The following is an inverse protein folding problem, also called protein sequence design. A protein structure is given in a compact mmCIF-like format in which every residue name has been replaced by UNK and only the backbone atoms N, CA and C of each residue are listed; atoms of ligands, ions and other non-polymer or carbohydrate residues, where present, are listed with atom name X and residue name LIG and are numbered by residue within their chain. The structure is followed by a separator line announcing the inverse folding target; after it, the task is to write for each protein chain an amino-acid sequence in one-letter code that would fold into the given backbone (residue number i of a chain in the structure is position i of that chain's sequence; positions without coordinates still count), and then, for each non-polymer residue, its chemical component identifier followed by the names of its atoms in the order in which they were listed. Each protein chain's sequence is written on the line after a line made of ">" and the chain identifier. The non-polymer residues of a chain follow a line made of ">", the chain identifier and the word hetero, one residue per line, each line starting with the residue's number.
data_IF_601524518468
#
_entry.id   IF_601524518468
#
_cell.length_a   1.000
_cell.length_b   1.000
_cell.length_c   1.000
_cell.angle_alpha   90.00
_cell.angle_beta   90.00
_cell.angle_gamma   90.00
#
_symmetry.space_group_name_H-M   'P 1'
#
loop_
_entity.id
_entity.type
_entity.pdbx_description
1 polymer ?
#
# COMPACT_ATOMS: atom_id res chain seq x y z
N UNK A 1 13.64 18.58 -9.07
CA UNK A 1 14.42 18.30 -8.29
C UNK A 1 14.47 16.77 -8.23
N UNK A 2 13.84 16.10 -7.99
CA UNK A 2 13.68 14.65 -8.27
C UNK A 2 14.33 13.47 -9.83
N UNK A 3 14.30 14.07 -10.74
CA UNK A 3 14.64 13.99 -11.64
C UNK A 3 16.00 14.40 -11.98
N UNK A 4 16.27 15.16 -11.54
CA UNK A 4 17.68 16.02 -12.11
C UNK A 4 18.49 14.99 -11.10
N UNK A 5 18.22 14.66 -9.52
CA UNK A 5 18.92 14.32 -8.68
C UNK A 5 18.91 12.48 -9.31
N UNK A 6 18.35 11.91 -10.12
CA UNK A 6 17.97 10.57 -10.41
C UNK A 6 19.19 11.03 -11.77
N UNK A 7 18.74 11.87 -12.61
CA UNK A 7 20.18 12.01 -13.85
C UNK A 7 21.06 12.43 -13.64
N UNK A 8 21.74 12.59 -12.16
CA UNK A 8 23.02 12.91 -11.63
C UNK A 8 23.41 11.58 -11.30
N UNK A 9 22.86 11.00 -10.56
CA UNK A 9 23.24 9.89 -10.42
C UNK A 9 23.64 7.99 -10.95
N UNK A 10 22.15 8.42 -12.37
CA UNK A 10 23.25 7.79 -13.19
C UNK A 10 24.32 8.07 -14.21
N UNK A 11 24.53 9.29 -14.06
CA UNK A 11 25.44 10.50 -15.00
C UNK A 11 26.76 9.49 -14.52
N UNK A 12 26.48 10.11 -12.86
CA UNK A 12 28.15 9.86 -12.18
C UNK A 12 28.35 8.84 -11.51
N UNK A 13 27.12 7.84 -11.23
CA UNK A 13 27.84 6.43 -10.47
C UNK A 13 27.49 5.51 -11.45
N UNK A 14 26.81 5.58 -12.63
CA UNK A 14 26.47 4.16 -13.37
C UNK A 14 27.04 4.44 -14.44
N UNK A 15 27.41 5.97 -15.38
CA UNK A 15 27.70 5.90 -16.62
C UNK A 15 29.18 6.94 -16.40
N UNK A 16 30.01 6.98 -14.95
CA UNK A 16 31.07 7.83 -14.93
C UNK A 16 31.52 9.17 -15.37
N UNK A 17 30.39 9.58 -15.57
CA UNK A 17 30.34 11.12 -16.78
C UNK A 17 30.42 11.01 -18.19
N UNK A 18 30.37 9.80 -18.66
CA UNK A 18 30.74 9.34 -20.01
C UNK A 18 29.17 9.85 -21.01
N UNK A 19 28.83 10.45 -21.91
CA UNK A 19 27.94 10.28 -22.81
C UNK A 19 28.35 8.97 -23.72
N UNK A 20 27.02 8.25 -23.18
CA UNK A 20 26.78 6.88 -24.01
C UNK A 20 26.05 7.10 -25.18
N UNK A 21 26.52 6.69 -26.31
CA UNK A 21 25.58 7.18 -27.64
C UNK A 21 24.76 5.46 -28.37
N UNK A 22 25.04 4.36 -27.53
CA UNK A 22 24.17 3.17 -27.38
C UNK A 22 23.06 3.41 -26.65
N UNK A 23 21.75 3.09 -27.28
CA UNK A 23 21.12 3.04 -25.98
C UNK A 23 20.92 1.74 -25.37
N UNK A 24 21.39 0.72 -25.50
CA UNK A 24 21.33 -0.85 -25.01
C UNK A 24 22.10 -0.16 -23.65
N UNK A 25 23.41 -0.22 -23.44
CA UNK A 25 24.19 0.30 -22.68
C UNK A 25 23.34 1.50 -21.72
N UNK A 26 22.31 2.29 -22.37
CA UNK A 26 21.71 3.29 -21.25
C UNK A 26 20.44 2.08 -20.13
N UNK A 27 19.85 1.79 -21.29
CA UNK A 27 19.03 1.00 -20.55
C UNK A 27 19.44 -0.28 -19.74
N UNK A 28 20.59 -0.68 -20.12
CA UNK A 28 20.64 -1.53 -19.17
C UNK A 28 21.43 -1.15 -17.51
N UNK A 29 22.02 0.08 -17.67
CA UNK A 29 22.09 1.57 -16.41
C UNK A 29 20.91 1.58 -15.70
N UNK A 30 20.11 2.14 -16.77
CA UNK A 30 18.40 2.16 -15.44
C UNK A 30 18.07 1.25 -15.45
N UNK A 31 18.05 -0.20 -15.73
CA UNK A 31 17.79 -1.34 -15.21
C UNK A 31 18.75 -1.39 -14.08
N UNK A 32 19.76 -1.74 -13.95
CA UNK A 32 20.57 -1.75 -12.84
C UNK A 32 20.49 -0.41 -11.91
N UNK A 33 20.15 0.94 -12.10
CA UNK A 33 19.88 1.65 -11.25
C UNK A 33 18.75 1.47 -10.38
N UNK A 34 17.40 0.79 -11.08
CA UNK A 34 16.20 0.34 -10.49
C UNK A 34 16.27 -0.73 -9.88
N UNK A 35 17.22 -1.77 -9.73
CA UNK A 35 17.25 -2.92 -8.91
C UNK A 35 18.29 -2.64 -7.71
N UNK A 36 18.95 -1.73 -8.34
CA UNK A 36 19.55 -1.10 -6.57
C UNK A 36 18.59 -0.27 -5.65
N UNK A 37 17.62 0.99 -6.27
CA UNK A 37 16.72 1.20 -5.48
C UNK A 37 15.53 0.73 -5.22
N UNK A 38 15.35 -0.44 -5.69
CA UNK A 38 14.28 -1.59 -4.98
C UNK A 38 15.03 -2.25 -3.87
N UNK A 39 16.51 -2.64 -3.57
CA UNK A 39 17.03 -3.22 -2.66
C UNK A 39 17.30 -2.59 -1.12
N UNK A 40 17.17 -0.86 -1.92
CA UNK A 40 17.73 0.31 -1.23
C UNK A 40 16.13 0.11 -0.14
N UNK A 41 15.08 0.49 -0.98
CA UNK A 41 13.96 0.46 -0.58
C UNK A 41 13.15 -0.66 0.51
N UNK A 42 13.46 -1.78 0.23
CA UNK A 42 13.50 -3.27 1.07
C UNK A 42 14.37 -2.64 2.46
N UNK A 43 15.63 -2.84 2.47
CA UNK A 43 15.74 -2.19 3.60
C UNK A 43 15.99 -1.25 4.74
N UNK A 44 14.85 -0.35 3.83
CA UNK A 44 14.27 0.91 4.35
C UNK A 44 13.22 0.39 5.46
N UNK A 45 12.42 -0.70 4.53
CA UNK A 45 10.87 -1.69 4.86
C UNK A 45 11.80 -2.30 5.80
N UNK A 46 12.83 -3.04 5.50
CA UNK A 46 13.07 -3.99 7.13
C UNK A 46 13.25 -3.29 8.50
N UNK A 47 13.78 -2.06 7.63
CA UNK A 47 14.10 -1.26 9.10
C UNK A 47 12.86 -0.79 9.75
N UNK A 48 11.66 -0.76 9.53
CA UNK A 48 10.06 -0.07 9.65
C UNK A 48 10.55 1.43 9.56
N UNK A 49 11.13 1.87 8.50
CA UNK A 49 11.00 3.53 7.93
C UNK A 49 9.78 3.75 7.42
N UNK A 50 8.87 4.45 7.99
CA UNK A 50 7.60 4.77 7.12
C UNK A 50 7.84 5.45 5.84
N UNK A 51 7.41 4.78 5.02
CA UNK A 51 7.12 6.18 3.86
C UNK A 51 6.38 6.97 3.37
N UNK A 52 6.59 7.93 2.69
CA UNK A 52 5.79 8.89 2.63
C UNK A 52 4.48 8.32 1.82
N UNK A 53 4.89 7.36 1.15
CA UNK A 53 3.03 6.60 0.89
C UNK A 53 2.47 6.28 1.23
N UNK A 54 3.06 5.71 2.65
CA UNK A 54 2.59 4.96 3.95
C UNK A 54 1.54 6.22 4.57
N UNK A 55 2.23 7.30 4.91
CA UNK A 55 1.77 8.62 5.37
C UNK A 55 0.89 9.58 4.62
N UNK A 56 0.49 9.37 3.26
CA UNK A 56 -0.03 9.82 2.74
C UNK A 56 -1.74 8.82 2.21
N UNK A 57 -1.42 7.58 2.76
CA UNK A 57 -2.62 6.34 2.84
C UNK A 57 -3.44 6.96 4.53
N UNK A 58 -2.21 6.77 5.75
CA UNK A 58 -2.75 7.24 7.13
C UNK A 58 -3.56 8.68 6.84
N UNK A 59 -3.35 9.90 6.30
CA UNK A 59 -3.72 10.58 6.18
C UNK A 59 -5.29 11.24 5.75
N UNK A 60 -4.88 10.20 3.92
CA UNK A 60 -6.61 9.98 3.53
C UNK A 60 -7.26 9.11 4.37
N UNK A 61 -6.89 8.77 5.29
CA UNK A 61 -8.19 7.91 6.08
C UNK A 61 -8.36 8.45 6.95
N UNK A 62 -7.52 9.48 7.56
CA UNK A 62 -7.85 10.20 8.67
C UNK A 62 -8.97 11.26 8.35
N UNK A 63 -8.64 11.81 6.92
CA UNK A 63 -10.26 12.63 6.48
C UNK A 63 -11.13 11.81 5.83
N UNK A 64 -11.19 10.44 5.18
CA UNK A 64 -12.33 9.89 5.37
C UNK A 64 -12.86 9.94 6.37
N UNK A 65 -12.19 9.38 7.54
CA UNK A 65 -13.09 9.29 9.13
C UNK A 65 -14.02 10.74 9.56
N UNK A 66 -13.73 12.07 9.05
CA UNK A 66 -14.49 12.80 9.20
C UNK A 66 -15.55 13.51 7.93
N UNK A 67 -15.07 12.77 7.05
CA UNK A 67 -15.98 13.13 5.78
C UNK A 67 -17.24 12.31 5.92
N UNK A 68 -17.94 13.59 4.91
CA UNK A 68 -19.62 12.46 4.95
C UNK A 68 -19.56 13.33 3.04
N UNK A 69 -20.22 11.39 2.50
CA UNK A 69 -20.80 11.34 1.17
C UNK A 69 -21.33 10.37 1.55
N UNK A 70 -22.66 10.36 0.38
CA UNK A 70 -23.58 9.29 -0.05
C UNK A 70 -23.06 8.87 -0.88
N UNK A 71 -22.98 7.65 -0.49
CA UNK A 71 -22.55 5.58 -1.00
C UNK A 71 -24.10 5.10 -1.82
N UNK A 72 -23.76 5.24 -3.05
CA UNK A 72 -25.25 4.63 -3.70
C UNK A 72 -24.22 2.99 -4.53
N UNK A 73 -24.57 1.69 -4.13
CA UNK A 73 -24.31 0.53 -5.12
C UNK A 73 -25.10 0.71 -6.30
N UNK A 74 -23.89 0.39 -7.43
CA UNK A 74 -24.53 0.39 -8.43
C UNK A 74 -24.42 -0.96 -8.95
N UNK A 75 -25.34 -1.49 -9.63
CA UNK A 75 -25.31 -3.39 -10.20
C UNK A 75 -24.97 -2.99 -11.86
N UNK A 76 -23.64 -3.42 -11.39
CA UNK A 76 -22.94 -3.72 -12.59
C UNK A 76 -22.87 -4.84 -13.62
N UNK A 77 -23.24 -4.97 -14.81
CA UNK A 77 -23.26 -6.12 -15.50
C UNK A 77 -22.06 -6.92 -15.02
N UNK A 78 -20.87 -6.17 -14.29
CA UNK A 78 -19.79 -7.17 -14.35
C UNK A 78 -19.72 -7.90 -13.04
N UNK A 79 -18.92 -8.96 -13.09
CA UNK A 79 -18.14 -9.73 -11.56
C UNK A 79 -17.72 -9.08 -10.45
N UNK A 80 -17.28 -7.27 -10.81
CA UNK A 80 -16.45 -6.29 -9.69
C UNK A 80 -17.51 -5.91 -9.14
N UNK A 81 -17.98 -5.35 -7.53
CA UNK A 81 -18.88 -4.39 -6.47
C UNK A 81 -18.40 -3.09 -7.42
N UNK A 82 -19.34 -2.13 -7.67
CA UNK A 82 -19.13 -0.74 -8.11
C UNK A 82 -20.16 0.32 -7.39
N UNK A 83 -19.52 1.20 -6.72
CA UNK A 83 -20.12 2.06 -6.12
C UNK A 83 -20.10 3.60 -6.52
N UNK A 84 -20.98 4.51 -6.58
CA UNK A 84 -21.22 5.91 -6.93
C UNK A 84 -21.09 6.34 -5.45
N UNK A 85 -20.19 7.36 -5.21
CA UNK A 85 -19.75 8.47 -4.19
C UNK A 85 -19.91 9.83 -4.76
N UNK A 86 -20.94 10.06 -3.74
CA UNK A 86 -21.32 11.67 -4.04
C UNK A 86 -20.85 12.65 -2.98
N UNK A 87 -20.34 13.77 -3.10
CA UNK A 87 -19.87 14.44 -1.79
C UNK A 87 -21.26 15.91 -1.51
N UNK A 88 -21.74 15.28 -0.36
CA UNK A 88 -22.65 16.07 0.02
C UNK A 88 -22.61 17.27 0.15
N UNK A 89 -21.60 17.77 0.05
CA UNK A 89 -21.16 19.41 -0.28
C UNK A 89 -20.92 19.75 -1.58
N UNK A 90 -20.38 19.19 -2.75
CA UNK A 90 -20.06 19.43 -4.02
C UNK A 90 -20.98 18.07 -4.79
N UNK A 91 -21.15 18.76 -5.91
CA UNK A 91 -21.78 17.95 -7.17
C UNK A 91 -21.10 16.90 -7.75
N UNK A 92 -19.98 16.68 -7.76
CA UNK A 92 -18.59 15.70 -7.66
C UNK A 92 -19.29 15.06 -7.55
N UNK A 93 -19.25 13.59 -8.31
CA UNK A 93 -19.64 12.16 -8.29
C UNK A 93 -18.28 11.19 -8.34
N UNK A 94 -17.97 10.21 -7.77
CA UNK A 94 -17.20 10.01 -8.03
C UNK A 94 -17.21 8.22 -8.05
N UNK A 95 -16.43 7.13 -8.57
CA UNK A 95 -16.69 6.20 -9.10
C UNK A 95 -15.85 4.92 -8.35
N UNK A 96 -15.49 4.13 -7.15
CA UNK A 96 -14.98 3.16 -6.83
C UNK A 96 -15.53 1.63 -7.12
N UNK A 97 -14.59 1.38 -7.66
CA UNK A 97 -14.71 -0.13 -8.15
C UNK A 97 -13.60 -1.02 -7.15
N UNK A 98 -14.58 -2.34 -6.94
CA UNK A 98 -13.56 -3.24 -6.33
C UNK A 98 -12.58 -4.40 -7.11
N UNK A 99 -11.93 -4.87 -6.76
CA UNK A 99 -10.72 -5.55 -7.70
C UNK A 99 -10.16 -6.42 -6.85
N UNK A 100 -9.47 -6.51 -5.72
CA UNK A 100 -8.82 -7.47 -5.02
C UNK A 100 -9.47 -7.60 -3.81
N UNK A 101 -9.86 -8.83 -3.55
CA UNK A 101 -10.24 -9.04 -1.99
C UNK A 101 -9.20 -8.60 -1.01
N UNK A 102 -8.29 -9.47 -1.04
CA UNK A 102 -7.15 -9.52 -0.43
C UNK A 102 -6.04 -8.74 -0.05
N UNK A 103 -5.26 -8.56 0.82
CA UNK A 103 -3.93 -7.31 0.95
C UNK A 103 -2.73 -8.00 0.07
N UNK A 104 -2.56 -7.76 -0.66
CA UNK A 104 -1.12 -8.72 -1.49
C UNK A 104 -0.07 -7.71 -1.23
N UNK A 105 -0.01 -6.53 -0.52
CA UNK A 105 1.67 -5.45 -0.67
C UNK A 105 0.92 -4.72 0.65
N UNK A 106 2.28 -4.54 0.67
CA UNK A 106 2.90 -3.45 2.24
C UNK A 106 2.32 -2.03 2.18
N UNK A 107 1.72 -1.78 0.86
CA UNK A 107 0.76 -0.36 0.62
C UNK A 107 -0.38 -0.63 0.74
N UNK A 108 -0.84 -0.72 2.56
CA UNK A 108 -2.11 -1.37 3.01
C UNK A 108 -1.92 -0.27 4.12
N UNK A 109 -3.40 0.36 4.31
CA UNK A 109 -4.13 0.92 5.59
C UNK A 109 -4.33 -0.44 6.63
N UNK A 110 -4.11 0.00 7.81
CA UNK A 110 -3.90 -1.46 8.66
C UNK A 110 -5.31 -1.24 9.24
N UNK A 111 -5.97 -0.19 9.59
CA UNK A 111 -7.18 0.11 9.74
C UNK A 111 -8.47 -0.42 8.94
N UNK A 112 -8.37 -0.26 7.99
CA UNK A 112 -9.16 -0.82 7.04
C UNK A 112 -9.05 -2.07 6.15
N UNK A 113 -7.91 -2.34 6.37
CA UNK A 113 -7.18 -3.65 6.17
C UNK A 113 -7.18 -4.03 4.24
N UNK A 114 -7.03 -2.88 3.58
CA UNK A 114 -7.09 -2.98 2.22
C UNK A 114 -5.30 -2.56 1.50
N UNK A 115 -5.10 -2.77 0.52
CA UNK A 115 -4.24 -2.40 -0.26
C UNK A 115 -4.69 -1.38 -1.51
N UNK A 116 -3.55 -0.57 -1.71
CA UNK A 116 -3.79 0.25 -2.84
C UNK A 116 -4.37 -0.94 -4.36
N UNK A 117 -4.33 -2.07 -4.12
CA UNK A 117 -4.77 -2.96 -4.98
C UNK A 117 -6.10 -3.45 -4.80
N UNK A 118 -6.91 -2.87 -3.86
CA UNK A 118 -8.33 -3.45 -3.51
C UNK A 118 -8.93 -3.07 -3.84
N UNK A 119 -8.86 -1.70 -4.30
CA UNK A 119 -9.93 -0.83 -4.95
C UNK A 119 -9.44 0.00 -6.20
N UNK A 120 -10.51 0.48 -7.34
CA UNK A 120 -9.95 2.13 -7.72
C UNK A 120 -11.20 2.93 -7.59
N UNK A 121 -10.80 3.69 -7.57
CA UNK A 121 -11.07 5.05 -8.10
C UNK A 121 -11.44 6.04 -8.97
N UNK A 122 -12.10 6.74 -9.10
CA UNK A 122 -11.86 7.83 -10.57
C UNK A 122 -11.60 9.30 -10.01
N UNK A 123 -11.10 9.20 -8.62
CA UNK A 123 -10.23 11.21 -8.09
C UNK A 123 -8.87 10.80 -8.51
N UNK A 124 -8.22 11.99 -8.30
CA UNK A 124 -6.94 12.38 -8.52
C UNK A 124 -6.23 11.48 -8.14
N UNK A 125 -6.51 11.91 -6.61
CA UNK A 125 -5.36 10.92 -5.23
C UNK A 125 -5.38 9.89 -6.09
N UNK A 126 -6.14 9.13 -6.50
CA UNK A 126 -6.05 7.00 -6.91
C UNK A 126 -5.36 7.79 -7.92
N UNK A 127 -5.53 7.97 -9.32
CA UNK A 127 -5.32 8.02 -10.46
C UNK A 127 -4.46 8.96 -11.07
N UNK A 128 -3.87 9.92 -10.04
CA UNK A 128 -2.60 10.50 -10.30
C UNK A 128 -1.37 10.27 -9.15
N UNK A 129 -1.81 10.27 -7.74
CA UNK A 129 -1.47 10.23 -7.06
C UNK A 129 -1.19 8.57 -6.41
N UNK A 130 -1.57 8.04 -6.98
CA UNK A 130 -1.86 6.24 -6.71
C UNK A 130 -1.62 6.05 -4.97
N UNK A 131 -2.75 6.84 -4.86
CA UNK A 131 -2.93 6.33 -3.04
C UNK A 131 -4.24 5.97 -3.12
N UNK A 132 -4.38 5.08 -1.72
CA UNK A 132 -5.61 4.31 -1.38
C UNK A 132 -6.86 6.21 -0.66
N UNK A 133 -7.74 6.87 -1.45
CA UNK A 133 -8.04 7.67 -1.42
C UNK A 133 -9.07 7.64 -0.12
N UNK A 134 -9.64 8.84 0.25
CA UNK A 134 -10.75 9.20 1.27
C UNK A 134 -12.32 8.48 0.57
N UNK A 135 -11.88 8.42 -0.71
CA UNK A 135 -13.60 7.74 -0.98
C UNK A 135 -13.23 6.27 -0.82
N UNK A 136 -12.09 5.52 -1.25
CA UNK A 136 -12.12 4.33 -0.96
C UNK A 136 -12.02 4.35 1.09
N UNK A 137 -11.57 4.70 1.41
CA UNK A 137 -11.26 5.02 2.90
C UNK A 137 -12.74 4.65 3.46
N UNK A 138 -13.87 5.56 2.79
CA UNK A 138 -14.87 6.24 3.39
C UNK A 138 -15.67 4.87 3.19
N UNK A 139 -15.70 4.27 2.11
CA UNK A 139 -16.81 3.09 1.72
C UNK A 139 -16.19 2.13 2.74
N UNK A 140 -15.40 1.81 2.88
CA UNK A 140 -14.61 0.46 3.59
C UNK A 140 -14.90 0.70 5.28
N UNK A 141 -15.01 2.26 5.86
CA UNK A 141 -15.08 2.47 7.30
C UNK A 141 -16.71 2.44 7.22
N UNK A 142 -17.72 2.90 6.21
CA UNK A 142 -19.14 2.65 6.09
C UNK A 142 -19.99 0.97 6.00
N UNK A 143 -19.00 0.05 5.37
CA UNK A 143 -19.03 -1.05 5.02
C UNK A 143 -19.01 -1.81 6.37
N UNK A 144 -18.11 -1.92 7.01
CA UNK A 144 -17.69 -2.18 8.24
C UNK A 144 -18.79 -2.28 9.63
N UNK A 145 -19.41 -0.67 9.48
CA UNK A 145 -19.97 0.10 10.86
C UNK A 145 -21.56 -0.38 10.38
N UNK A 146 -21.95 -0.85 8.81
CA UNK A 146 -23.12 -1.78 8.52
C UNK A 146 -23.58 -2.93 8.98
N UNK A 147 -22.28 -3.60 9.21
CA UNK A 147 -22.26 -4.98 10.06
C UNK A 147 -22.00 -4.74 11.62
N UNK A 148 -23.09 -4.95 12.03
CA UNK A 148 -23.51 -4.63 13.48
C UNK A 148 -24.04 -5.84 14.01
N UNK A 149 -22.88 -6.69 15.03
CA UNK A 149 -22.56 -8.31 15.27
C UNK A 149 -23.14 -9.35 16.17
N UNK A 150 -24.33 -10.07 15.19
CA UNK A 150 -24.56 -11.16 15.52
C UNK A 150 -23.54 -12.10 16.26
N UNK A 151 -23.81 -11.99 17.88
CA UNK A 151 -22.69 -12.78 18.64
C UNK A 151 -23.13 -13.96 18.58
N UNK A 152 -21.21 -14.71 18.58
CA UNK A 152 -20.92 -16.36 18.49
C UNK A 152 -19.21 -15.97 19.26
N UNK A 153 -18.82 -16.40 20.54
CA UNK A 153 -18.06 -16.94 21.01
C UNK A 153 -16.87 -16.66 20.94
N UNK A 154 -15.93 -15.88 22.14
CA UNK A 154 -14.88 -15.39 22.33
C UNK A 154 -13.14 -16.37 22.30
N UNK A 155 -13.40 -17.42 22.33
CA UNK A 155 -12.30 -18.70 22.42
C UNK A 155 -11.52 -18.66 21.41
N UNK A 156 -11.68 -18.24 20.29
CA UNK A 156 -10.93 -19.13 19.16
C UNK A 156 -9.79 -17.86 18.84
N UNK A 157 -9.80 -16.30 18.65
CA UNK A 157 -8.85 -15.84 19.09
C UNK A 157 -7.75 -15.97 19.87
N UNK A 158 -7.73 -16.28 20.96
CA UNK A 158 -6.71 -16.76 21.90
C UNK A 158 -5.87 -17.85 21.46
N UNK A 159 -6.33 -18.87 20.54
CA UNK A 159 -4.88 -19.69 20.58
C UNK A 159 -4.59 -18.93 19.25
N UNK A 160 -4.61 -18.68 18.28
CA UNK A 160 -3.90 -18.13 16.87
C UNK A 160 -3.05 -16.83 16.71
N UNK A 161 -3.75 -16.11 18.49
CA UNK A 161 -2.41 -15.38 18.77
C UNK A 161 -1.30 -15.87 19.89
N UNK A 162 -1.29 -17.37 20.30
CA UNK A 162 -0.59 -17.65 21.06
C UNK A 162 0.32 -18.47 20.10
N UNK A 163 0.02 -19.07 19.17
CA UNK A 163 0.70 -19.66 18.12
C UNK A 163 1.59 -18.61 16.98
N UNK A 164 0.71 -17.56 16.49
CA UNK A 164 1.56 -16.43 15.67
C UNK A 164 2.91 -15.88 16.92
N UNK A 165 2.53 -15.62 18.70
CA UNK A 165 3.61 -15.19 19.38
C UNK A 165 4.47 -16.50 19.58
N UNK A 166 4.51 -17.80 19.70
CA UNK A 166 5.12 -18.93 19.54
C UNK A 166 6.31 -19.02 18.66
N UNK A 167 5.48 -18.62 17.14
CA UNK A 167 6.38 -19.00 16.15
C UNK A 167 7.39 -17.31 15.80
N UNK A 168 6.63 -15.96 16.59
CA UNK A 168 7.60 -14.92 16.66
C UNK A 168 8.70 -15.26 17.40
N UNK A 169 8.64 -15.67 18.69
CA UNK A 169 9.74 -16.38 19.62
C UNK A 169 10.46 -17.34 19.14
N UNK A 170 10.20 -18.11 18.42
CA UNK A 170 11.08 -19.54 17.62
C UNK A 170 12.08 -18.94 16.73
N UNK A 171 11.55 -18.08 15.94
CA UNK A 171 12.10 -17.28 14.91
C UNK A 171 13.25 -16.40 15.14
N UNK A 172 12.95 -15.77 16.11
CA UNK A 172 14.04 -14.55 17.25
C UNK A 172 14.68 -15.87 17.65
N UNK A 173 14.53 -16.45 18.39
CA UNK A 173 15.51 -17.63 18.79
C UNK A 173 16.12 -18.09 17.93
N UNK A 174 16.18 -19.06 16.61
CA UNK A 174 16.59 -19.40 16.03
C UNK A 174 18.15 -18.04 15.45
N UNK A 175 17.39 -16.70 14.98
CA UNK A 175 18.30 -15.58 14.64
C UNK A 175 19.55 -15.67 15.30
N UNK A 176 19.69 -15.74 16.83
CA UNK A 176 20.32 -16.02 17.95
C UNK A 176 21.37 -16.80 18.22
N UNK A 177 21.09 -18.43 17.65
CA UNK A 177 21.66 -19.24 17.88
C UNK A 177 22.75 -19.86 16.50
N UNK A 178 22.59 -19.11 15.35
CA UNK A 178 23.85 -19.17 14.31
C UNK A 178 24.37 -18.20 14.12
N UNK A 179 25.52 -17.53 15.28
CA UNK A 179 26.18 -16.37 15.64
C UNK A 179 27.42 -17.17 16.57
N UNK A 180 27.28 -17.68 16.75
CA UNK A 180 27.98 -18.66 17.45
C UNK A 180 28.65 -20.06 17.31
N UNK A 181 29.39 -20.13 16.09
CA UNK A 181 30.52 -21.46 15.70
C UNK A 181 30.38 -20.77 14.10
N UNK A 182 32.05 -20.89 13.62
CA UNK A 182 33.07 -21.31 14.73
C UNK A 182 34.17 -19.86 14.13
N UNK A 183 35.56 -20.26 14.88
CA UNK A 183 36.58 -19.71 14.91
C UNK A 183 37.26 -20.57 13.37
#
# INVERSE_FOLDING_TARGET
>A
MYLESMHRIIKYEYLEGKKVKQLDKNIHNLMRYTRDKQVERLIKITKGKRTDRLTAINSSHKVATNSKFDIESVEGSDEFKKWTIKNTTNTKTYTVTEKTINVCCMLSCQLCKICYHSYSCTCLDYFIKSNICQHIHYLCITQVTNEVPSTSTNSDIREELEYSFSIYVHIKNRGILQNYRTY
#
